data_IF_041105887297
#
_entry.id   IF_041105887297
#
_cell.length_a   1.000
_cell.length_b   1.000
_cell.length_c   1.000
_cell.angle_alpha   90.00
_cell.angle_beta   90.00
_cell.angle_gamma   90.00
#
_symmetry.space_group_name_H-M   'P 1'
#
loop_
_entity.id
_entity.type
_entity.pdbx_description
1 polymer ?
#
# COMPACT_ATOMS: atom_id res chain seq x y z
N UNK A 1 3.86 -13.85 -43.47
CA UNK A 1 2.78 -12.59 -43.98
C UNK A 1 1.37 -13.62 -43.35
N UNK A 2 0.98 -13.71 -42.03
CA UNK A 2 0.51 -14.31 -41.12
C UNK A 2 -1.07 -13.35 -41.51
N UNK A 3 -2.36 -14.40 -42.15
CA UNK A 3 -3.73 -13.61 -42.40
C UNK A 3 -4.25 -13.97 -41.60
N UNK A 4 -4.42 -12.65 -40.65
CA UNK A 4 -5.72 -12.33 -39.13
C UNK A 4 -6.90 -12.66 -39.95
N UNK A 5 -7.70 -13.46 -39.82
CA UNK A 5 -9.24 -14.13 -40.37
C UNK A 5 -10.03 -13.66 -39.49
N UNK A 6 -10.27 -12.64 -39.13
CA UNK A 6 -11.64 -11.85 -38.55
C UNK A 6 -13.11 -12.82 -39.03
N UNK A 7 -13.18 -13.70 -37.41
CA UNK A 7 -14.62 -14.33 -37.51
C UNK A 7 -15.85 -13.46 -37.15
N UNK A 8 -16.28 -12.68 -38.10
CA UNK A 8 -17.44 -11.80 -37.50
C UNK A 8 -18.54 -11.78 -35.91
N UNK A 9 -18.65 -13.03 -36.38
CA UNK A 9 -19.71 -14.39 -35.38
C UNK A 9 -19.10 -13.96 -33.88
N UNK A 10 -17.52 -14.42 -34.23
CA UNK A 10 -16.68 -14.96 -32.44
C UNK A 10 -16.86 -13.13 -31.79
N UNK A 11 -16.66 -12.05 -33.07
CA UNK A 11 -15.99 -10.43 -32.21
C UNK A 11 -17.69 -10.05 -32.17
N UNK A 12 -18.85 -10.14 -32.74
CA UNK A 12 -20.24 -10.26 -32.32
C UNK A 12 -20.80 -10.77 -30.92
N UNK A 13 -20.60 -11.98 -30.80
CA UNK A 13 -20.40 -12.55 -29.32
C UNK A 13 -19.72 -11.86 -28.08
N UNK A 14 -18.36 -11.84 -28.38
CA UNK A 14 -16.96 -11.28 -27.46
C UNK A 14 -17.71 -9.45 -27.18
N UNK A 15 -18.31 -9.35 -28.43
CA UNK A 15 -18.99 -7.82 -27.88
C UNK A 15 -19.80 -7.88 -27.22
N UNK A 16 -20.81 -8.70 -27.67
CA UNK A 16 -22.35 -9.01 -26.29
C UNK A 16 -21.91 -9.46 -24.98
N UNK A 17 -20.72 -9.97 -25.00
CA UNK A 17 -20.52 -10.92 -23.85
C UNK A 17 -19.63 -9.29 -23.09
N UNK A 18 -18.86 -8.62 -23.58
CA UNK A 18 -18.14 -7.62 -23.07
C UNK A 18 -19.07 -6.31 -22.74
N UNK A 19 -19.87 -6.12 -23.18
CA UNK A 19 -21.34 -5.26 -22.81
C UNK A 19 -22.19 -5.67 -21.82
N UNK A 20 -22.52 -7.02 -21.54
CA UNK A 20 -23.26 -7.39 -20.24
C UNK A 20 -22.21 -7.51 -19.36
N UNK A 21 -20.81 -7.74 -19.25
CA UNK A 21 -20.00 -7.97 -18.17
C UNK A 21 -19.76 -6.39 -17.27
N UNK A 22 -19.78 -5.05 -18.49
CA UNK A 22 -19.74 -4.01 -18.16
C UNK A 22 -21.00 -3.14 -17.79
N UNK A 23 -21.73 -4.17 -18.36
CA UNK A 23 -23.55 -3.47 -17.51
C UNK A 23 -23.55 -3.88 -16.16
N UNK A 24 -23.29 -5.17 -15.94
CA UNK A 24 -23.31 -6.24 -14.67
C UNK A 24 -22.70 -5.32 -14.08
N UNK A 25 -21.23 -4.99 -14.40
CA UNK A 25 -20.69 -4.31 -13.24
C UNK A 25 -20.74 -3.13 -13.00
N UNK A 26 -21.45 -1.67 -13.68
CA UNK A 26 -21.41 -0.63 -13.66
C UNK A 26 -22.97 -0.91 -12.59
N UNK A 27 -23.82 -1.80 -12.26
CA UNK A 27 -24.87 -1.91 -11.93
C UNK A 27 -24.16 -2.54 -10.20
N UNK A 28 -23.94 -3.27 -10.16
CA UNK A 28 -22.93 -3.87 -9.16
C UNK A 28 -22.30 -2.61 -8.35
N UNK A 29 -21.60 -1.80 -9.38
CA UNK A 29 -21.00 -0.37 -8.73
C UNK A 29 -21.77 0.98 -8.41
N UNK A 30 -22.96 0.13 -8.60
CA UNK A 30 -24.05 1.32 -8.12
C UNK A 30 -25.15 0.83 -6.73
N UNK A 31 -25.43 -0.55 -6.86
CA UNK A 31 -25.69 -1.30 -5.71
C UNK A 31 -24.41 -1.12 -4.47
N UNK A 32 -23.34 -1.33 -4.68
CA UNK A 32 -22.31 -1.09 -3.86
C UNK A 32 -22.31 0.20 -3.32
N UNK A 33 -23.03 -0.01 -1.70
CA UNK A 33 -23.40 1.38 -0.84
C UNK A 33 -22.09 2.33 -0.04
N UNK A 34 -21.95 2.61 0.76
CA UNK A 34 -21.08 2.97 1.43
C UNK A 34 -19.99 2.18 1.87
N UNK A 35 -18.51 2.18 1.04
CA UNK A 35 -17.66 1.05 1.53
C UNK A 35 -17.09 1.35 2.87
N UNK A 36 -17.84 0.50 3.98
CA UNK A 36 -17.21 0.35 5.15
C UNK A 36 -15.45 -0.10 5.05
N UNK A 37 -14.21 0.75 4.86
CA UNK A 37 -12.88 0.58 4.90
C UNK A 37 -12.71 0.29 6.49
N UNK A 38 -11.45 -0.57 6.22
CA UNK A 38 -11.28 -0.86 7.79
C UNK A 38 -12.26 -1.02 9.34
N UNK A 39 -12.35 -2.32 8.71
CA UNK A 39 -13.29 -2.87 9.46
C UNK A 39 -13.10 -3.34 11.20
N UNK A 40 -11.69 -3.55 11.18
CA UNK A 40 -10.73 -3.89 12.08
C UNK A 40 -11.03 -2.95 13.10
N UNK A 41 -11.51 -3.08 14.55
CA UNK A 41 -11.67 -2.29 15.86
C UNK A 41 -9.96 -1.96 15.85
N UNK A 42 -9.51 -0.47 15.99
CA UNK A 42 -8.66 0.01 16.06
C UNK A 42 -8.52 1.70 16.86
N UNK A 43 -7.08 1.41 17.67
CA UNK A 43 -6.79 2.92 18.74
C UNK A 43 -5.95 3.79 17.64
N UNK A 44 -6.08 5.47 18.18
CA UNK A 44 -4.45 5.73 17.63
C UNK A 44 -3.70 5.97 18.80
N UNK A 45 -2.59 5.46 18.68
CA UNK A 45 -1.93 5.21 19.81
C UNK A 45 -0.69 6.03 19.88
N UNK A 46 -0.27 7.11 18.72
CA UNK A 46 0.87 7.96 18.26
C UNK A 46 0.76 8.63 17.18
N UNK A 47 0.92 9.76 17.30
CA UNK A 47 0.73 10.75 15.94
C UNK A 47 1.87 11.38 16.04
N UNK A 48 2.69 11.95 15.16
CA UNK A 48 3.78 12.79 14.67
C UNK A 48 3.56 13.75 13.66
N UNK A 49 3.13 15.16 13.00
CA UNK A 49 2.56 15.87 12.39
C UNK A 49 1.17 14.99 12.05
N UNK A 50 1.19 14.56 10.01
CA UNK A 50 0.34 14.19 9.78
C UNK A 50 0.34 12.33 9.88
N UNK A 51 1.12 11.68 10.39
CA UNK A 51 1.46 11.14 10.56
C UNK A 51 0.48 10.10 11.93
N UNK A 52 -0.47 9.06 11.42
CA UNK A 52 -0.51 8.57 12.65
C UNK A 52 -0.78 6.60 12.69
N UNK A 53 -0.20 6.87 14.00
CA UNK A 53 0.27 4.94 14.18
C UNK A 53 -1.23 4.36 14.94
N UNK A 54 -1.95 3.38 14.48
CA UNK A 54 -3.18 2.20 14.57
C UNK A 54 -2.44 1.37 15.39
N UNK A 55 -3.28 0.99 17.26
CA UNK A 55 -3.16 -0.42 16.79
C UNK A 55 -3.82 -0.86 16.85
N UNK A 56 -4.19 -2.08 16.28
CA UNK A 56 -5.30 -2.81 16.10
C UNK A 56 -5.54 -3.44 18.02
N UNK A 57 -7.07 -3.86 18.34
CA UNK A 57 -7.83 -4.71 19.36
C UNK A 57 -7.74 -6.02 18.75
N UNK A 58 -6.73 -7.19 19.05
CA UNK A 58 -6.97 -8.60 19.04
C UNK A 58 -7.73 -9.02 19.65
N UNK A 59 -8.65 -10.31 19.39
CA UNK A 59 -9.78 -11.37 19.99
C UNK A 59 -8.84 -11.44 21.40
N UNK A 60 -10.04 -11.62 22.24
CA UNK A 60 -9.60 -11.82 23.90
C UNK A 60 -9.29 -13.04 24.12
N UNK A 61 -9.55 -13.83 23.28
CA UNK A 61 -9.37 -15.17 23.38
C UNK A 61 -7.81 -15.71 22.85
N UNK A 62 -6.98 -14.87 21.83
CA UNK A 62 -6.10 -14.98 21.23
C UNK A 62 -4.89 -14.06 22.49
N UNK A 63 -4.28 -15.36 22.62
CA UNK A 63 -3.06 -15.21 22.94
C UNK A 63 -1.82 -14.26 22.26
N UNK A 64 -1.63 -12.92 22.60
CA UNK A 64 -0.34 -12.09 21.75
C UNK A 64 0.84 -12.47 21.54
N UNK A 65 1.74 -12.28 20.55
CA UNK A 65 2.98 -12.56 20.14
C UNK A 65 3.65 -11.38 21.45
N UNK A 66 4.98 -11.93 22.44
CA UNK A 66 5.47 -11.01 23.38
C UNK A 66 5.82 -9.57 22.35
N UNK A 67 6.59 -9.79 21.27
CA UNK A 67 7.25 -8.94 20.42
C UNK A 67 6.12 -8.51 19.06
N UNK A 68 5.87 -6.94 19.16
CA UNK A 68 4.61 -6.42 18.04
C UNK A 68 5.14 -6.59 17.13
N UNK A 69 4.30 -6.11 15.90
CA UNK A 69 4.80 -6.11 14.34
C UNK A 69 4.26 -4.60 13.58
N UNK A 70 4.92 -4.04 13.64
CA UNK A 70 4.62 -2.72 12.69
C UNK A 70 5.05 -2.57 11.32
N UNK A 71 3.29 -2.51 10.66
CA UNK A 71 3.12 -2.37 9.59
C UNK A 71 3.48 -1.70 8.79
N UNK A 72 4.46 -1.27 7.96
CA UNK A 72 4.98 -0.23 7.23
C UNK A 72 4.30 -0.35 6.06
N UNK A 73 3.30 0.51 5.40
CA UNK A 73 2.71 0.45 4.10
C UNK A 73 3.12 1.41 3.31
N UNK A 74 2.65 1.61 1.96
CA UNK A 74 3.20 2.04 0.65
C UNK A 74 2.92 3.70 1.00
N UNK A 75 3.29 4.75 0.52
CA UNK A 75 3.06 5.93 0.27
C UNK A 75 1.95 6.26 -0.78
N UNK A 76 2.13 5.65 -2.03
CA UNK A 76 1.26 5.32 -2.85
C UNK A 76 -0.28 5.09 -2.78
N UNK A 77 -0.46 4.45 -1.66
CA UNK A 77 -1.72 3.82 -1.44
C UNK A 77 -2.31 4.26 -0.18
N UNK A 78 -3.34 3.91 -0.02
CA UNK A 78 -3.88 4.06 1.63
C UNK A 78 -3.97 2.32 2.76
N UNK A 79 -3.35 2.75 3.46
CA UNK A 79 -3.23 1.48 4.87
C UNK A 79 -4.28 0.78 4.96
N UNK A 80 -5.78 1.10 4.68
CA UNK A 80 -6.82 0.65 4.95
C UNK A 80 -7.20 -0.90 3.89
N UNK A 81 -6.24 -1.33 2.61
CA UNK A 81 -6.11 -2.28 1.75
C UNK A 81 -5.41 -3.06 2.25
N UNK A 82 -5.06 -3.13 3.58
CA UNK A 82 -4.84 -4.05 4.37
C UNK A 82 -6.18 -4.24 5.34
N UNK A 83 -6.74 -4.03 5.29
CA UNK A 83 -7.79 -4.32 5.94
C UNK A 83 -9.43 -4.07 5.65
N UNK A 84 -9.11 -4.49 4.13
CA UNK A 84 -10.33 -3.99 3.33
C UNK A 84 -11.78 -4.46 3.63
N UNK A 85 -12.25 -5.32 4.03
CA UNK A 85 -13.46 -6.21 4.15
C UNK A 85 -13.36 -6.98 5.05
N UNK A 86 -14.39 -7.61 5.86
CA UNK A 86 -14.56 -8.71 7.09
C UNK A 86 -13.65 -9.76 6.42
N UNK A 87 -14.03 -10.58 5.32
CA UNK A 87 -13.17 -11.63 4.53
C UNK A 87 -12.24 -11.53 3.62
N UNK A 88 -11.84 -9.91 3.65
CA UNK A 88 -10.64 -10.09 3.21
C UNK A 88 -9.72 -8.99 4.21
N UNK A 89 -9.33 -9.27 5.30
CA UNK A 89 -8.66 -8.49 5.95
C UNK A 89 -7.67 -9.32 6.64
N UNK A 90 -6.28 -8.80 6.10
CA UNK A 90 -4.62 -9.39 6.54
C UNK A 90 -4.52 -9.41 7.78
N UNK A 91 -4.87 -8.01 8.35
CA UNK A 91 -4.98 -7.67 10.08
C UNK A 91 -5.40 -8.37 10.72
N UNK A 92 -6.70 -9.01 10.19
CA UNK A 92 -7.71 -9.98 11.38
C UNK A 92 -7.24 -11.07 10.90
N UNK A 93 -6.19 -11.45 10.17
CA UNK A 93 -5.57 -12.93 9.95
C UNK A 93 -4.26 -12.74 10.89
N UNK A 94 -4.08 -11.57 10.80
CA UNK A 94 -2.76 -11.53 11.70
C UNK A 94 -2.90 -11.83 13.16
N UNK A 95 -3.84 -10.72 13.68
CA UNK A 95 -4.43 -10.60 14.99
C UNK A 95 -4.96 -12.45 15.28
N UNK A 96 -5.49 -13.00 14.53
CA UNK A 96 -6.36 -14.56 14.65
C UNK A 96 -4.95 -15.38 15.21
N UNK A 97 -3.51 -14.96 14.27
CA UNK A 97 -2.70 -15.52 14.28
C UNK A 97 -1.71 -15.07 15.65
N UNK A 98 -2.04 -14.50 16.44
CA UNK A 98 -1.47 -14.21 17.69
C UNK A 98 -0.51 -12.94 17.59
N UNK A 99 -0.46 -12.18 16.55
CA UNK A 99 0.57 -10.29 16.28
C UNK A 99 -0.24 -9.14 16.94
N UNK A 100 0.29 -9.03 17.93
CA UNK A 100 0.05 -7.27 18.04
C UNK A 100 0.28 -6.83 17.17
N UNK A 101 -0.74 -5.96 16.41
CA UNK A 101 -0.90 -5.07 14.83
C UNK A 101 -0.71 -4.15 15.27
N UNK A 102 0.32 -2.91 14.65
CA UNK A 102 0.59 -1.69 14.48
C UNK A 102 0.35 -1.50 13.05
N UNK A 103 -0.12 -0.54 12.87
CA UNK A 103 0.00 -0.09 11.52
C UNK A 103 0.00 1.31 11.26
N UNK A 104 1.02 2.10 10.49
CA UNK A 104 1.69 3.54 9.75
C UNK A 104 0.60 3.93 9.00
N UNK A 105 -0.31 4.97 9.37
CA UNK A 105 -1.04 5.69 8.15
C UNK A 105 -0.42 7.37 8.25
N UNK A 106 0.25 7.80 6.60
CA UNK A 106 1.08 8.62 6.42
C UNK A 106 0.22 10.03 6.38
N UNK A 107 -1.21 10.15 6.32
CA UNK A 107 -1.78 10.94 6.38
C UNK A 107 -1.98 11.27 4.50
N UNK A 108 -2.20 12.07 4.54
CA UNK A 108 -2.49 13.03 3.74
C UNK A 108 -1.26 14.32 2.82
N UNK A 109 -0.51 14.03 2.06
CA UNK A 109 0.16 15.01 2.04
C UNK A 109 0.27 16.17 1.47
N UNK A 110 0.46 17.54 1.27
CA UNK A 110 0.33 18.52 1.17
C UNK A 110 1.47 19.78 0.50
N UNK A 111 1.21 21.00 0.56
CA UNK A 111 2.41 21.83 -0.08
C UNK A 111 3.45 21.65 0.43
N UNK A 112 3.15 21.57 2.02
CA UNK A 112 4.33 22.03 2.90
C UNK A 112 5.48 20.27 3.14
N UNK A 113 4.71 19.36 2.33
CA UNK A 113 5.14 18.31 2.97
C UNK A 113 6.76 17.97 1.57
N UNK A 114 6.40 19.21 0.86
CA UNK A 114 7.61 18.70 -0.92
C UNK A 114 9.17 18.66 -0.18
N UNK A 115 9.07 19.34 1.28
CA UNK A 115 10.44 19.59 1.56
C UNK A 115 11.06 18.00 2.58
N UNK A 116 9.87 16.99 2.52
CA UNK A 116 10.19 15.82 3.37
C UNK A 116 11.27 14.72 2.38
N UNK A 117 12.20 14.40 2.85
CA UNK A 117 13.28 13.41 2.14
C UNK A 117 12.75 11.78 2.49
N UNK A 118 13.39 11.33 2.26
CA UNK A 118 13.49 9.67 2.49
C UNK A 118 14.19 9.92 3.97
N UNK A 119 15.07 10.40 4.22
CA UNK A 119 15.71 10.54 5.77
C UNK A 119 14.18 10.52 6.04
N UNK A 120 13.59 11.88 6.14
CA UNK A 120 12.67 12.01 7.15
C UNK A 120 11.59 11.30 7.64
N UNK A 121 11.03 10.19 6.27
CA UNK A 121 10.17 8.87 6.14
C UNK A 121 10.84 7.86 6.85
N UNK A 122 12.09 7.26 6.90
CA UNK A 122 12.89 6.38 7.49
C UNK A 122 13.46 6.55 8.86
N UNK A 123 14.40 7.36 9.08
CA UNK A 123 15.12 8.07 9.93
C UNK A 123 13.64 8.74 10.77
N UNK A 124 13.12 9.72 10.38
CA UNK A 124 12.05 10.29 11.68
C UNK A 124 11.21 9.61 11.47
N UNK A 125 9.79 9.20 10.75
CA UNK A 125 8.79 8.76 11.18
C UNK A 125 8.73 7.36 11.84
N UNK A 126 9.15 6.32 10.96
CA UNK A 126 9.37 4.93 11.01
C UNK A 126 10.29 4.71 12.76
N UNK A 127 11.28 5.63 12.66
CA UNK A 127 12.00 5.47 13.94
C UNK A 127 11.35 6.02 14.90
N UNK A 128 10.74 7.00 15.10
CA UNK A 128 9.70 7.17 16.21
C UNK A 128 8.20 6.49 16.45
N UNK A 129 7.91 6.13 15.60
CA UNK A 129 7.26 4.83 15.85
C UNK A 129 7.56 3.52 16.19
N UNK A 130 8.81 3.10 15.79
CA UNK A 130 9.18 2.25 16.27
C UNK A 130 9.87 2.21 18.00
N UNK A 131 10.42 3.41 18.46
CA UNK A 131 10.65 4.14 19.83
C UNK A 131 9.50 3.98 20.58
N UNK A 132 8.31 4.71 19.95
CA UNK A 132 7.29 4.69 20.76
C UNK A 132 6.55 2.99 21.16
N UNK A 133 7.00 2.31 20.45
CA UNK A 133 6.37 0.70 20.40
C UNK A 133 7.17 -0.21 21.16
N UNK A 134 8.67 0.08 21.02
CA UNK A 134 9.42 -0.51 22.06
C UNK A 134 9.63 0.38 23.80
N UNK A 135 9.13 1.53 23.60
CA UNK A 135 9.01 2.41 24.79
C UNK A 135 7.55 1.86 25.85
N UNK A 136 6.64 1.44 24.83
CA UNK A 136 5.29 0.72 25.02
C UNK A 136 5.69 -0.38 25.70
N UNK A 137 5.83 -1.43 25.23
CA UNK A 137 6.30 -3.03 25.69
C UNK A 137 7.46 -3.17 26.04
N UNK A 138 8.45 -2.18 26.46
CA UNK A 138 9.73 -2.36 27.61
C UNK A 138 10.75 -3.23 26.53
N UNK A 139 10.45 -3.31 25.91
CA UNK A 139 11.09 -3.93 24.30
C UNK A 139 12.68 -3.41 23.29
N UNK A 140 13.86 -4.01 23.14
CA UNK A 140 14.81 -2.93 22.49
C UNK A 140 14.29 -3.05 20.88
N UNK A 141 13.61 -4.30 20.66
CA UNK A 141 13.22 -4.40 19.01
C UNK A 141 12.13 -5.25 18.71
N UNK A 142 11.14 -4.76 17.28
CA UNK A 142 10.12 -5.03 16.99
C UNK A 142 10.60 -5.71 15.93
N UNK A 143 8.77 -6.24 15.58
CA UNK A 143 8.75 -7.06 13.57
C UNK A 143 8.67 -6.32 12.80
N UNK A 144 9.05 -5.97 12.10
CA UNK A 144 8.45 -5.25 10.76
C UNK A 144 8.30 -6.29 9.72
N UNK A 145 6.79 -5.61 9.46
CA UNK A 145 6.24 -6.14 8.06
C UNK A 145 6.12 -4.82 7.08
N UNK A 146 6.79 -4.88 6.08
CA UNK A 146 6.90 -3.95 4.82
C UNK A 146 5.95 -4.19 3.65
N UNK A 147 5.35 -3.48 3.27
CA UNK A 147 4.30 -3.51 2.38
C UNK A 147 4.95 -2.67 0.86
N UNK A 148 5.28 -3.55 -0.52
CA UNK A 148 5.14 -2.48 -1.76
C UNK A 148 6.49 -1.73 -0.89
N UNK A 149 6.49 -0.64 -1.10
CA UNK A 149 7.16 0.92 -0.92
C UNK A 149 7.58 1.10 0.38
N UNK A 150 6.75 0.37 1.12
CA UNK A 150 7.30 0.45 2.97
C UNK A 150 7.91 -0.65 2.90
N UNK A 151 7.69 -1.55 1.99
CA UNK A 151 9.07 -2.92 2.43
C UNK A 151 10.51 -1.98 2.11
N UNK A 152 10.38 -1.27 0.93
CA UNK A 152 11.55 -1.26 0.71
C UNK A 152 12.52 0.25 1.71
N UNK A 153 11.42 1.05 2.05
CA UNK A 153 11.79 1.72 3.49
C UNK A 153 12.18 0.67 4.78
N UNK A 154 11.55 -0.35 4.84
CA UNK A 154 11.38 -1.25 5.89
C UNK A 154 13.15 -1.98 5.72
N UNK A 155 13.28 -2.36 4.58
CA UNK A 155 15.26 -2.88 4.16
C UNK A 155 16.18 -1.92 4.76
N UNK A 156 15.82 -0.75 4.33
CA UNK A 156 16.49 0.71 4.35
C UNK A 156 16.54 1.04 6.09
N UNK A 157 15.36 0.79 6.79
CA UNK A 157 15.26 1.25 8.30
C UNK A 157 15.97 -0.33 9.05
N UNK A 158 16.06 -1.55 8.53
CA UNK A 158 16.38 -2.58 8.73
C UNK A 158 18.28 -2.63 8.50
N UNK A 159 18.67 -1.80 7.45
CA UNK A 159 19.85 -2.30 7.24
C UNK A 159 20.70 -0.79 8.49
N UNK A 160 20.41 0.09 8.33
CA UNK A 160 20.19 1.31 9.60
C UNK A 160 20.17 1.29 10.56
N UNK A 161 19.61 0.40 11.86
CA UNK A 161 18.98 0.14 12.73
C UNK A 161 18.98 -1.18 13.01
N UNK A 162 19.76 -2.16 12.81
CA UNK A 162 19.56 -3.53 13.02
C UNK A 162 19.34 -4.02 14.05
N UNK A 163 19.38 -3.09 15.71
CA UNK A 163 19.29 -3.28 16.55
C UNK A 163 18.18 -2.92 17.05
N UNK A 164 16.91 -2.27 16.42
CA UNK A 164 15.57 -2.36 16.53
C UNK A 164 14.82 -3.12 16.38
N UNK A 165 15.42 -3.70 15.18
CA UNK A 165 14.52 -4.45 14.27
C UNK A 165 14.82 -6.37 14.93
N UNK A 166 13.71 -7.05 15.14
CA UNK A 166 14.24 -8.55 15.78
C UNK A 166 13.50 -9.33 14.27
N UNK A 167 13.03 -8.77 13.24
CA UNK A 167 12.86 -9.65 12.15
C UNK A 167 12.07 -8.77 11.17
N UNK A 168 12.43 -8.70 9.80
CA UNK A 168 11.64 -8.20 9.02
C UNK A 168 11.15 -9.64 7.92
N UNK A 169 10.05 -8.64 7.44
CA UNK A 169 9.01 -9.53 6.50
C UNK A 169 9.09 -8.57 5.26
N UNK A 170 8.86 -8.93 4.03
CA UNK A 170 8.82 -8.05 2.76
C UNK A 170 8.33 -8.19 2.34
N UNK A 171 6.52 -7.76 1.66
CA UNK A 171 5.80 -8.29 1.03
C UNK A 171 5.65 -7.52 -0.22
N UNK A 172 5.76 -7.84 -1.59
CA UNK A 172 5.39 -7.44 -3.24
C UNK A 172 6.52 -5.85 -3.28
N UNK A 173 7.84 -6.09 -2.56
CA UNK A 173 8.92 -5.20 -1.94
C UNK A 173 9.42 -4.74 -3.58
N UNK A 174 9.55 -3.66 -4.00
CA UNK A 174 10.61 -3.25 -4.99
C UNK A 174 12.06 -2.90 -4.67
N UNK A 175 12.75 -4.19 -4.75
CA UNK A 175 14.16 -3.72 -4.71
C UNK A 175 15.01 -3.43 -5.69
N UNK A 176 15.12 -3.49 -6.75
CA UNK A 176 15.73 -3.47 -8.11
C UNK A 176 14.89 -2.22 -9.20
N UNK A 177 14.91 -1.09 -9.16
CA UNK A 177 13.94 -0.55 -10.14
C UNK A 177 14.89 -0.27 -11.89
N UNK A 178 16.12 -0.73 -11.76
CA UNK A 178 16.74 -0.61 -12.91
C UNK A 178 16.70 -1.66 -13.89
N UNK A 179 15.28 -2.87 -13.53
CA UNK A 179 15.70 -3.83 -14.16
C UNK A 179 14.98 -3.46 -15.78
N UNK A 180 15.49 -4.11 -17.42
CA UNK A 180 15.19 -4.01 -18.61
C UNK A 180 13.77 -3.56 -18.73
N UNK A 181 12.73 -4.14 -18.01
CA UNK A 181 11.53 -4.90 -18.21
C UNK A 181 10.84 -3.61 -17.43
N UNK A 182 11.42 -2.57 -16.53
CA UNK A 182 10.56 -1.50 -15.89
C UNK A 182 10.53 -0.49 -16.44
N UNK A 183 8.90 -0.40 -16.86
CA UNK A 183 8.54 0.42 -17.48
C UNK A 183 8.24 1.80 -16.94
N UNK A 184 7.87 1.61 -15.41
CA UNK A 184 7.76 2.68 -14.81
C UNK A 184 9.44 3.63 -14.53
N UNK A 185 10.08 2.97 -14.38
CA UNK A 185 11.77 3.44 -14.50
C UNK A 185 11.84 4.30 -15.85
N UNK A 186 11.64 3.45 -16.58
CA UNK A 186 11.55 4.09 -18.24
C UNK A 186 11.21 4.99 -18.15
N UNK A 187 9.65 5.51 -17.71
CA UNK A 187 8.75 6.69 -17.90
C UNK A 187 9.47 7.86 -17.17
N UNK A 188 9.61 7.43 -15.69
CA UNK A 188 10.24 8.29 -14.91
C UNK A 188 11.10 9.06 -14.94
N UNK A 189 12.79 8.15 -16.02
CA UNK A 189 13.71 9.10 -16.52
C UNK A 189 13.56 10.59 -17.67
N UNK A 190 12.00 10.18 -18.14
CA UNK A 190 11.71 11.29 -19.19
C UNK A 190 10.61 12.36 -18.22
N UNK A 191 10.96 12.02 -17.53
CA UNK A 191 9.84 13.48 -16.22
C UNK A 191 10.69 14.46 -15.75
N UNK A 192 10.39 15.71 -15.54
CA UNK A 192 11.44 16.30 -14.58
C UNK A 192 10.43 16.49 -13.60
N UNK A 193 10.59 15.65 -12.61
CA UNK A 193 10.08 15.68 -10.81
C UNK A 193 9.59 17.05 -10.81
N UNK A 194 11.14 17.70 -10.45
CA UNK A 194 11.07 19.01 -10.23
C UNK A 194 10.48 19.96 -10.55
N UNK A 195 10.04 19.70 -12.02
CA UNK A 195 9.41 21.14 -13.02
C UNK A 195 7.96 20.52 -12.10
N UNK A 196 7.86 19.22 -12.28
CA UNK A 196 6.38 18.63 -12.03
C UNK A 196 5.91 18.65 -10.44
N UNK A 197 6.66 19.03 -9.66
CA UNK A 197 6.42 19.22 -8.38
C UNK A 197 6.17 20.77 -7.58
N UNK A 198 7.34 21.54 -8.45
CA UNK A 198 7.33 22.92 -8.75
C UNK A 198 5.64 23.64 -8.93
N UNK A 199 5.33 22.97 -10.25
CA UNK A 199 4.31 23.42 -10.69
C UNK A 199 2.62 22.63 -10.28
N UNK A 200 2.61 21.37 -10.11
CA UNK A 200 1.32 20.69 -9.67
C UNK A 200 1.77 20.90 -7.82
N UNK A 201 2.59 20.99 -6.95
CA UNK A 201 2.83 20.29 -5.67
C UNK A 201 3.10 19.38 -5.64
N UNK A 202 1.90 18.40 -5.12
CA UNK A 202 2.33 16.82 -4.96
C UNK A 202 2.05 16.35 -6.16
N UNK A 203 2.34 15.07 -6.48
CA UNK A 203 1.77 14.57 -7.56
C UNK A 203 0.70 13.98 -7.51
N UNK A 204 -0.85 14.47 -8.57
CA UNK A 204 -1.69 13.66 -8.54
C UNK A 204 -2.41 12.33 -8.47
N UNK A 205 -3.04 12.10 -7.60
CA UNK A 205 -3.67 10.48 -7.52
C UNK A 205 -4.37 10.09 -8.69
N UNK A 206 -5.03 10.73 -9.75
CA UNK A 206 -5.52 10.82 -11.11
C UNK A 206 -4.21 10.43 -11.38
N UNK A 207 -3.20 10.90 -11.82
CA UNK A 207 -2.19 10.76 -12.63
C UNK A 207 -1.26 9.46 -11.94
N UNK A 208 -1.30 9.03 -10.95
CA UNK A 208 -0.76 8.11 -10.86
C UNK A 208 -2.03 6.86 -11.15
N UNK A 209 -3.17 7.19 -11.47
CA UNK A 209 -3.80 5.90 -11.49
C UNK A 209 -4.32 5.61 -12.73
N UNK A 210 -4.31 6.84 -14.24
CA UNK A 210 -3.66 6.87 -15.38
C UNK A 210 -2.31 6.02 -15.76
N UNK A 211 -1.56 6.28 -14.78
CA UNK A 211 0.48 5.67 -15.26
C UNK A 211 -0.11 4.01 -14.68
N UNK A 212 -0.87 3.32 -14.07
CA UNK A 212 -0.77 2.16 -13.63
C UNK A 212 -1.67 1.65 -14.41
N UNK A 213 -2.82 2.27 -14.84
CA UNK A 213 -3.70 1.31 -16.21
C UNK A 213 -3.81 1.38 -17.74
N UNK A 214 -2.41 2.24 -17.79
CA UNK A 214 -1.60 2.60 -19.14
C UNK A 214 -0.28 1.35 -18.94
N UNK A 215 0.29 0.68 -18.28
CA UNK A 215 1.20 -0.19 -17.56
C UNK A 215 0.75 -1.99 -18.25
N UNK A 216 -0.95 -2.04 -18.28
CA UNK A 216 -1.51 -3.64 -18.75
C UNK A 216 -2.76 -2.69 -18.88
N UNK A 217 -2.96 -2.40 -19.73
CA UNK A 217 -4.47 -1.76 -19.94
C UNK A 217 -5.47 -2.83 -19.78
N UNK A 218 -5.16 -3.75 -21.33
CA UNK A 218 -6.22 -5.09 -21.08
C UNK A 218 -6.35 -5.98 -19.85
N UNK A 219 -5.46 -6.02 -18.96
CA UNK A 219 -5.62 -7.00 -17.95
C UNK A 219 -6.16 -6.26 -16.75
N UNK A 220 -6.21 -5.07 -16.50
CA UNK A 220 -6.81 -3.92 -15.65
C UNK A 220 -7.84 -3.82 -15.83
N UNK A 221 -8.33 -3.15 -16.89
CA UNK A 221 -9.95 -3.41 -17.62
C UNK A 221 -10.76 -4.21 -17.54
N UNK A 222 -9.99 -5.67 -17.90
CA UNK A 222 -11.05 -7.12 -18.17
C UNK A 222 -10.73 -8.03 -16.81
N UNK A 223 -9.74 -7.63 -15.75
CA UNK A 223 -10.21 -8.48 -14.67
C UNK A 223 -11.50 -8.30 -13.93
N UNK A 224 -12.01 -9.57 -13.67
CA UNK A 224 -13.19 -9.99 -13.06
C UNK A 224 -13.25 -9.94 -11.60
#
# INVERSE_FOLDING_TARGET
>A
MMSFKLRPDQVAGELVEFNEKLANGLQNMLEVGEISEGVTEREVVFRDDKLTLYRYRAPEEVKQSSVPMLIVYALVNRPYMTDLQENRSMIKGLLEGGQDVYLIDWGYPDRSDRILTLDDYINGYIDSCVDYICARHGLESINLLGICQGGAFSLCYSAMHPEKVNALVTMVTPVDFKTPDNMLSHWVQQVDIDLLVDTVGNVPGEMLNWTFLNLKPYHLTSLK
#
